data_IF_394086290850
#
_entry.id   IF_394086290850
#
_cell.length_a   1.000
_cell.length_b   1.000
_cell.length_c   1.000
_cell.angle_alpha   90.00
_cell.angle_beta   90.00
_cell.angle_gamma   90.00
#
_symmetry.space_group_name_H-M   'P 1'
#
loop_
_entity.id
_entity.type
_entity.pdbx_description
1 polymer ?
#
# COMPACT_ATOMS: atom_id res chain seq x y z
N UNK A 1 -40.66 45.86 -13.79
CA UNK A 1 -39.35 45.75 -12.19
C UNK A 1 -39.45 44.40 -11.80
N UNK A 2 -38.45 43.57 -11.72
CA UNK A 2 -38.71 41.83 -11.52
C UNK A 2 -37.24 42.46 -11.05
N UNK A 3 -37.03 42.40 -9.69
CA UNK A 3 -35.59 41.82 -8.84
C UNK A 3 -35.37 40.14 -8.26
N UNK A 4 -34.60 39.79 -9.41
CA UNK A 4 -33.95 38.77 -9.45
C UNK A 4 -33.28 38.40 -7.82
N UNK A 5 -33.58 36.79 -7.17
CA UNK A 5 -32.80 36.30 -6.09
C UNK A 5 -31.84 37.19 -5.53
N UNK A 6 -32.01 37.05 -3.87
CA UNK A 6 -30.13 37.02 -3.29
C UNK A 6 -29.63 35.51 -3.74
N UNK A 7 -28.89 35.83 -3.93
CA UNK A 7 -27.65 35.06 -4.54
C UNK A 7 -27.57 33.76 -2.96
N UNK A 8 -27.73 32.51 -2.87
CA UNK A 8 -26.96 31.40 -2.46
C UNK A 8 -25.98 32.08 -1.59
N UNK A 9 -25.77 31.90 -0.02
CA UNK A 9 -24.57 31.81 1.15
C UNK A 9 -23.20 31.01 0.20
N UNK A 10 -22.56 31.46 -0.38
CA UNK A 10 -21.43 30.86 -1.19
C UNK A 10 -20.80 30.40 0.70
N UNK A 11 -20.77 29.27 0.96
CA UNK A 11 -20.08 28.42 1.34
C UNK A 11 -18.45 28.57 0.97
N UNK A 12 -17.52 28.80 1.92
CA UNK A 12 -16.64 28.71 1.47
C UNK A 12 -16.07 27.55 0.94
N UNK A 13 -15.31 27.89 -0.39
CA UNK A 13 -14.96 26.47 -1.02
C UNK A 13 -14.09 25.94 -0.36
N UNK A 14 -13.48 25.29 0.94
CA UNK A 14 -12.38 24.64 1.16
C UNK A 14 -11.79 24.17 0.09
N UNK A 15 -11.08 24.66 -0.96
CA UNK A 15 -10.22 24.36 -1.56
C UNK A 15 -9.14 23.62 -0.16
N UNK A 16 -8.71 22.34 -0.21
CA UNK A 16 -7.90 22.08 1.08
C UNK A 16 -6.38 22.33 0.37
N UNK A 17 -6.24 24.00 1.32
CA UNK A 17 -4.91 24.70 0.91
C UNK A 17 -3.64 24.12 0.49
N UNK A 18 -3.67 23.06 0.98
CA UNK A 18 -2.25 22.24 0.88
C UNK A 18 -2.89 20.59 0.43
N UNK A 19 -2.01 19.95 -1.18
CA UNK A 19 -2.37 19.12 -1.44
C UNK A 19 -1.37 18.07 -0.43
N UNK A 20 -0.47 18.16 0.82
CA UNK A 20 0.22 17.58 1.16
C UNK A 20 -0.31 17.71 2.61
N UNK A 21 -1.14 18.44 2.45
CA UNK A 21 -1.54 18.61 4.16
C UNK A 21 -1.79 17.34 5.17
N UNK A 22 -2.67 15.82 4.13
CA UNK A 22 -2.70 14.87 4.77
C UNK A 22 -1.03 14.11 5.46
N UNK A 23 0.09 13.96 4.81
CA UNK A 23 1.52 14.04 4.79
C UNK A 23 1.96 14.66 6.23
N UNK A 24 1.91 15.98 6.36
CA UNK A 24 2.26 16.92 7.63
C UNK A 24 1.25 16.50 8.53
N UNK A 25 0.31 16.15 8.47
CA UNK A 25 -0.19 15.36 9.70
C UNK A 25 0.26 14.24 10.45
N UNK A 26 0.25 13.31 9.44
CA UNK A 26 1.03 11.96 10.02
C UNK A 26 1.81 11.84 10.22
N UNK A 27 3.09 13.13 9.59
CA UNK A 27 4.72 13.66 10.03
C UNK A 27 4.50 14.02 11.56
N UNK A 28 3.60 14.63 11.84
CA UNK A 28 3.55 15.48 13.11
C UNK A 28 2.87 14.93 14.14
N UNK A 29 2.04 13.79 13.57
CA UNK A 29 1.35 12.63 14.77
C UNK A 29 2.65 11.69 15.70
N UNK A 30 3.55 11.05 14.08
CA UNK A 30 4.39 10.47 14.52
C UNK A 30 5.72 10.81 15.38
N UNK A 31 6.20 11.71 14.96
CA UNK A 31 6.86 13.24 15.94
C UNK A 31 6.45 13.03 17.38
N UNK A 32 4.84 13.44 17.48
CA UNK A 32 4.51 13.69 18.55
C UNK A 32 4.42 12.54 19.47
N UNK A 33 4.01 11.44 19.01
CA UNK A 33 4.39 9.53 19.48
C UNK A 33 5.50 9.50 20.07
N UNK A 34 6.69 9.83 19.10
CA UNK A 34 8.01 9.64 19.34
C UNK A 34 9.09 11.05 20.34
N UNK A 35 8.08 12.15 20.88
CA UNK A 35 8.51 12.91 21.32
C UNK A 35 9.88 13.66 20.65
N UNK A 36 9.64 13.80 19.29
CA UNK A 36 10.71 14.31 18.28
C UNK A 36 10.46 16.09 18.57
N UNK A 37 11.04 16.88 18.09
CA UNK A 37 11.22 17.99 18.01
C UNK A 37 11.45 18.43 16.63
N UNK A 38 10.87 19.38 15.75
CA UNK A 38 11.50 20.16 14.30
C UNK A 38 12.64 20.18 14.22
N UNK A 39 13.48 20.52 15.27
CA UNK A 39 15.30 20.50 15.36
C UNK A 39 15.79 19.27 15.03
N UNK A 40 15.59 18.26 15.41
CA UNK A 40 15.91 17.01 15.38
C UNK A 40 15.18 16.25 13.99
N UNK A 41 14.23 17.10 13.13
CA UNK A 41 14.01 16.64 11.85
C UNK A 41 14.45 16.97 10.84
N UNK A 42 15.27 18.15 11.17
CA UNK A 42 15.91 19.21 10.85
C UNK A 42 17.57 18.34 10.55
N UNK A 43 17.90 18.17 11.44
CA UNK A 43 19.78 17.21 11.40
C UNK A 43 18.86 15.86 10.83
N UNK A 44 18.33 15.47 11.33
CA UNK A 44 18.02 13.69 10.22
C UNK A 44 17.89 14.45 9.37
N UNK A 45 17.18 14.86 8.39
CA UNK A 45 17.05 14.72 7.13
C UNK A 45 18.01 16.32 6.33
N UNK A 46 18.92 16.43 7.08
CA UNK A 46 19.92 17.09 6.43
C UNK A 46 19.53 18.68 5.77
N UNK A 47 18.10 19.28 6.34
CA UNK A 47 17.95 20.19 5.49
C UNK A 47 17.61 21.80 6.96
N UNK A 48 17.45 22.60 6.28
CA UNK A 48 17.22 23.55 6.84
C UNK A 48 15.92 23.89 7.74
N UNK A 49 15.83 24.27 9.07
CA UNK A 49 14.99 24.27 9.65
C UNK A 49 13.70 24.69 9.03
N UNK A 50 13.50 26.08 8.10
CA UNK A 50 12.63 26.41 7.50
C UNK A 50 12.09 25.04 6.59
N UNK A 51 12.55 24.71 5.94
CA UNK A 51 12.24 23.25 5.61
C UNK A 51 11.64 21.94 6.46
N UNK A 52 11.82 21.75 7.10
CA UNK A 52 11.91 21.30 8.18
C UNK A 52 10.28 21.48 8.58
N UNK A 53 9.96 23.02 8.78
CA UNK A 53 8.83 23.80 9.46
C UNK A 53 8.03 23.37 8.07
N UNK A 54 8.38 23.56 6.79
CA UNK A 54 7.25 23.44 5.82
C UNK A 54 6.72 22.20 5.72
N UNK A 55 7.50 21.10 5.89
CA UNK A 55 7.07 19.74 5.83
C UNK A 55 5.92 19.54 7.31
N UNK A 56 6.26 19.67 8.26
CA UNK A 56 4.89 19.90 9.19
C UNK A 56 3.88 20.70 8.98
N UNK A 57 4.06 21.75 8.17
CA UNK A 57 2.57 22.37 7.73
C UNK A 57 2.06 22.06 6.33
N UNK A 58 2.45 21.39 5.66
CA UNK A 58 2.23 20.33 4.44
C UNK A 58 2.23 21.42 3.57
N UNK A 59 3.28 22.41 3.31
CA UNK A 59 3.41 23.41 2.57
C UNK A 59 4.08 22.82 1.15
N UNK A 60 5.03 21.78 1.43
CA UNK A 60 5.64 21.70 0.61
C UNK A 60 6.46 19.71 1.23
N UNK A 61 5.98 18.87 -0.41
CA UNK A 61 6.65 17.30 -0.50
C UNK A 61 8.40 17.35 -0.29
N UNK A 62 8.91 16.65 0.79
CA UNK A 62 9.95 16.81 0.13
C UNK A 62 10.03 15.40 -1.06
N UNK A 63 11.45 15.48 -1.49
CA UNK A 63 12.08 14.93 -2.19
C UNK A 63 12.23 13.22 -1.53
N UNK A 64 12.14 12.32 -2.42
CA UNK A 64 11.85 11.04 -2.06
C UNK A 64 13.30 10.29 -1.29
N UNK A 65 14.45 11.11 -1.75
CA UNK A 65 15.68 10.91 -1.38
C UNK A 65 15.46 10.99 0.42
N UNK A 66 15.30 12.69 0.91
CA UNK A 66 14.96 13.08 2.08
C UNK A 66 13.42 12.41 2.70
N UNK A 67 13.30 11.87 2.30
CA UNK A 67 11.49 10.87 2.35
C UNK A 67 12.23 9.88 3.39
N UNK A 68 12.92 9.11 2.63
CA UNK A 68 13.35 7.82 2.78
C UNK A 68 14.33 8.19 4.21
N UNK A 69 15.08 9.53 4.11
CA UNK A 69 16.06 9.85 5.45
C UNK A 69 14.67 9.98 6.72
N UNK A 70 13.67 10.60 6.59
CA UNK A 70 13.01 10.71 7.38
C UNK A 70 12.08 9.71 8.04
N UNK A 71 12.17 8.94 6.82
CA UNK A 71 11.07 7.60 7.45
C UNK A 71 11.81 6.21 7.76
N UNK A 72 13.28 6.15 7.78
CA UNK A 72 14.37 5.40 8.24
C UNK A 72 14.24 5.80 9.87
N UNK A 73 14.34 7.53 9.71
CA UNK A 73 15.28 8.08 11.14
C UNK A 73 13.79 7.66 12.41
N UNK A 74 12.54 7.91 11.84
CA UNK A 74 11.17 7.76 12.11
C UNK A 74 10.91 6.22 12.49
N UNK A 75 12.07 4.79 11.58
CA UNK A 75 11.76 4.02 11.65
C UNK A 75 10.48 3.26 11.05
N UNK A 76 9.64 4.28 10.44
CA UNK A 76 8.36 3.99 9.45
C UNK A 76 9.02 3.87 7.85
N UNK A 77 7.64 3.25 7.51
CA UNK A 77 7.77 3.40 5.46
C UNK A 77 7.65 4.86 4.95
N UNK A 78 8.23 5.02 3.88
CA UNK A 78 8.35 6.41 3.52
C UNK A 78 7.01 6.60 2.93
N UNK A 79 6.12 5.40 1.88
CA UNK A 79 5.03 5.22 1.55
C UNK A 79 3.85 5.43 2.37
N UNK A 80 4.33 4.84 3.87
CA UNK A 80 2.87 5.22 4.99
C UNK A 80 2.55 6.88 5.27
N UNK A 81 4.36 7.40 5.41
CA UNK A 81 4.31 8.68 5.04
C UNK A 81 3.38 9.80 4.08
N UNK A 82 3.74 9.32 3.08
CA UNK A 82 2.93 9.88 1.91
C UNK A 82 1.84 9.97 1.45
N UNK A 83 1.30 8.40 1.74
CA UNK A 83 0.22 7.94 0.75
C UNK A 83 -1.34 7.88 1.82
N UNK A 84 -0.50 7.15 3.51
CA UNK A 84 -1.11 7.33 4.67
C UNK A 84 -1.75 5.60 4.32
N UNK A 85 -1.13 4.59 3.23
CA UNK A 85 -1.40 3.63 3.15
C UNK A 85 -0.58 2.48 3.92
N UNK A 86 -0.86 1.87 4.95
CA UNK A 86 0.17 0.65 5.56
C UNK A 86 0.27 0.73 7.28
N UNK A 87 -0.65 1.53 8.19
CA UNK A 87 -0.22 0.90 9.20
C UNK A 87 0.10 -0.58 9.38
N UNK A 88 1.13 -0.73 9.81
CA UNK A 88 2.21 -1.45 9.94
C UNK A 88 2.34 -3.21 9.38
N UNK A 89 2.96 -2.89 8.61
CA UNK A 89 3.99 -4.00 8.15
C UNK A 89 4.58 -3.87 6.85
N UNK A 90 6.16 -4.19 6.56
CA UNK A 90 6.72 -4.04 5.13
C UNK A 90 6.10 -4.73 4.16
N UNK A 91 5.80 -4.04 2.81
CA UNK A 91 4.92 -4.73 1.92
C UNK A 91 6.39 -5.67 1.23
N UNK A 92 5.75 -7.17 1.94
CA UNK A 92 5.32 -8.39 1.03
C UNK A 92 3.70 -8.04 0.67
N UNK A 93 4.27 -8.06 -0.85
CA UNK A 93 3.13 -8.27 -1.87
C UNK A 93 1.88 -8.46 -1.19
N UNK A 94 0.81 -8.21 -1.08
CA UNK A 94 -0.69 -8.95 -0.71
C UNK A 94 -0.79 -10.29 -0.73
N UNK A 95 -0.02 -10.47 0.91
CA UNK A 95 -0.55 -11.73 1.60
C UNK A 95 -2.57 -11.18 1.97
N UNK A 96 -2.96 -11.36 0.38
CA UNK A 96 -4.12 -11.76 0.96
C UNK A 96 -3.82 -13.17 2.01
N UNK A 97 -4.23 -12.95 3.25
CA UNK A 97 -4.53 -14.07 4.15
C UNK A 97 -5.59 -14.91 3.28
N UNK A 98 -4.86 -15.96 2.79
CA UNK A 98 -5.70 -16.77 2.03
C UNK A 98 -5.09 -18.00 2.88
N UNK A 99 -5.16 -18.52 3.78
CA UNK A 99 -4.72 -19.86 4.57
C UNK A 99 -4.44 -21.25 3.88
N UNK A 100 -5.64 -20.92 2.40
CA UNK A 100 -5.24 -21.99 1.58
C UNK A 100 -4.25 -21.89 0.63
N UNK A 101 -3.32 -21.42 0.63
CA UNK A 101 -2.22 -21.07 -0.48
C UNK A 101 -1.40 -22.63 0.67
N UNK A 102 -0.26 -23.49 -0.06
CA UNK A 102 0.12 -24.77 0.69
C UNK A 102 1.74 -23.50 0.76
N UNK A 103 1.96 -23.09 2.19
CA UNK A 103 2.90 -22.64 2.27
C UNK A 103 3.87 -23.50 2.11
N UNK A 104 5.12 -22.71 1.47
CA UNK A 104 6.10 -23.88 0.90
C UNK A 104 6.60 -23.63 2.41
N UNK A 105 7.03 -24.62 2.98
CA UNK A 105 7.48 -25.43 4.12
C UNK A 105 9.15 -25.34 3.45
N UNK A 106 9.65 -24.63 4.02
CA UNK A 106 11.17 -24.12 3.01
C UNK A 106 11.93 -25.18 3.09
N UNK A 107 11.89 -26.29 3.51
CA UNK A 107 12.47 -27.34 3.93
C UNK A 107 12.24 -28.84 3.12
N UNK A 108 11.15 -28.70 2.52
CA UNK A 108 10.68 -30.07 1.77
C UNK A 108 11.24 -29.90 0.34
N UNK A 109 12.45 -30.49 0.42
CA UNK A 109 13.01 -30.77 -1.54
C UNK A 109 12.55 -30.95 -2.31
N UNK A 110 12.31 -29.48 -2.82
CA UNK A 110 11.13 -29.35 -3.54
C UNK A 110 11.51 -29.06 -5.22
N UNK A 111 12.91 -30.19 -4.98
CA UNK A 111 12.89 -30.77 -6.22
C UNK A 111 12.28 -32.17 -7.04
N UNK A 112 11.94 -32.49 -5.24
CA UNK A 112 11.20 -34.03 -5.41
C UNK A 112 9.72 -33.59 -6.25
N UNK A 113 9.44 -32.93 -5.65
CA UNK A 113 7.73 -32.68 -6.08
C UNK A 113 7.51 -31.75 -7.26
N UNK A 114 8.27 -31.33 -8.35
CA UNK A 114 8.20 -31.25 -9.44
C UNK A 114 8.52 -32.37 -10.37
N UNK A 115 8.68 -33.63 -10.07
CA UNK A 115 9.66 -34.85 -10.81
C UNK A 115 8.20 -35.11 -10.91
N UNK A 116 7.41 -35.28 -10.77
CA UNK A 116 6.26 -36.44 -10.80
C UNK A 116 4.54 -35.75 -11.07
N UNK A 117 5.19 -34.12 -12.27
CA UNK A 117 3.98 -33.62 -12.44
C UNK A 117 2.79 -34.12 -13.09
N UNK A 118 1.71 -34.36 -13.37
CA UNK A 118 0.60 -34.88 -13.78
C UNK A 118 0.50 -33.85 -15.01
N UNK A 119 -0.23 -34.62 -16.28
CA UNK A 119 -0.28 -33.89 -17.34
C UNK A 119 -0.80 -32.36 -17.55
N UNK A 120 -1.81 -32.18 -16.90
CA UNK A 120 -2.65 -30.70 -16.60
C UNK A 120 -1.91 -29.54 -15.90
N UNK A 121 -0.65 -30.34 -14.79
CA UNK A 121 0.19 -29.80 -14.19
C UNK A 121 0.86 -28.74 -15.30
N UNK A 122 1.85 -30.21 -16.29
CA UNK A 122 2.66 -30.14 -16.93
C UNK A 122 2.09 -29.36 -18.09
N UNK A 123 0.71 -29.36 -18.34
CA UNK A 123 -0.05 -27.73 -19.31
C UNK A 123 -0.05 -27.01 -19.15
N UNK A 124 -0.55 -26.22 -17.72
CA UNK A 124 -0.40 -25.23 -16.87
C UNK A 124 1.00 -24.24 -17.34
N UNK A 125 2.01 -25.21 -16.75
CA UNK A 125 3.96 -24.69 -17.21
C UNK A 125 4.07 -24.43 -18.37
N UNK A 126 3.33 -25.09 -19.22
CA UNK A 126 3.58 -24.58 -20.83
C UNK A 126 3.03 -23.41 -20.63
N UNK A 127 1.85 -23.44 -21.04
CA UNK A 127 1.05 -21.96 -21.09
C UNK A 127 1.69 -20.74 -20.41
N UNK A 128 2.01 -20.73 -19.24
CA UNK A 128 2.96 -19.74 -18.48
C UNK A 128 4.03 -19.32 -18.87
N UNK A 129 4.84 -20.18 -19.15
CA UNK A 129 6.12 -19.82 -20.13
C UNK A 129 6.13 -19.07 -21.35
N UNK A 130 4.82 -19.55 -21.70
CA UNK A 130 4.55 -18.63 -23.51
C UNK A 130 4.46 -17.49 -22.87
N UNK A 131 4.34 -17.19 -22.28
CA UNK A 131 3.99 -15.81 -22.20
C UNK A 131 5.56 -14.57 -21.40
N UNK A 132 5.50 -13.36 -21.86
CA UNK A 132 6.98 -12.87 -21.77
C UNK A 132 6.68 -12.47 -20.00
N UNK A 133 8.19 -12.14 -19.67
CA UNK A 133 8.18 -12.04 -17.95
C UNK A 133 7.06 -11.18 -17.26
N UNK A 134 7.09 -10.10 -17.74
CA UNK A 134 5.71 -8.98 -17.44
C UNK A 134 4.41 -9.30 -16.75
N UNK A 135 4.49 -9.67 -18.35
CA UNK A 135 2.78 -10.72 -18.39
C UNK A 135 2.72 -11.82 -17.55
N UNK A 136 4.12 -12.93 -17.63
CA UNK A 136 3.43 -13.68 -16.84
C UNK A 136 3.06 -13.65 -15.58
N UNK A 137 4.04 -12.86 -14.68
CA UNK A 137 3.77 -12.21 -13.21
C UNK A 137 2.14 -11.57 -13.18
N UNK A 138 1.97 -10.95 -14.39
CA UNK A 138 0.50 -10.33 -14.19
C UNK A 138 -0.55 -11.19 -13.80
N UNK A 139 -0.43 -12.41 -14.75
CA UNK A 139 -0.90 -13.36 -15.45
C UNK A 139 -1.56 -14.52 -14.00
N UNK A 140 -0.32 -14.37 -13.25
CA UNK A 140 0.01 -15.41 -12.12
C UNK A 140 -0.95 -14.75 -11.01
N UNK A 141 -1.06 -13.33 -10.60
CA UNK A 141 -1.39 -12.80 -10.15
C UNK A 141 -3.01 -12.46 -10.12
N UNK A 142 -3.43 -12.36 -11.73
CA UNK A 142 -5.12 -12.83 -11.98
C UNK A 142 -5.54 -14.18 -11.36
N UNK A 143 -4.47 -15.02 -11.87
CA UNK A 143 -5.28 -16.35 -11.59
C UNK A 143 -5.25 -16.85 -9.81
N UNK A 144 -3.85 -16.00 -8.86
CA UNK A 144 -4.47 -16.06 -7.51
C UNK A 144 -5.86 -15.57 -7.29
N UNK A 145 -5.53 -14.27 -7.38
CA UNK A 145 -6.86 -13.12 -6.97
C UNK A 145 -8.41 -14.10 -7.60
N UNK A 146 -8.36 -14.64 -8.62
CA UNK A 146 -9.53 -15.03 -9.42
C UNK A 146 -9.66 -16.45 -8.49
N UNK A 147 -8.71 -16.97 -8.36
CA UNK A 147 -8.21 -17.98 -7.28
C UNK A 147 -9.42 -18.02 -5.68
N UNK A 148 -8.99 -16.97 -5.10
CA UNK A 148 -9.64 -16.56 -4.02
C UNK A 148 -10.78 -16.14 -4.36
N UNK A 149 -11.48 -15.14 -5.11
CA UNK A 149 -12.69 -14.84 -5.03
C UNK A 149 -13.66 -16.22 -4.90
N UNK A 150 -13.32 -17.26 -6.24
CA UNK A 150 -14.07 -18.32 -6.52
C UNK A 150 -14.11 -19.02 -5.38
N UNK A 151 -12.82 -19.26 -4.33
CA UNK A 151 -12.87 -20.08 -3.27
C UNK A 151 -13.91 -19.31 -1.83
N UNK A 152 -13.70 -17.98 -1.72
CA UNK A 152 -14.24 -17.07 -1.17
C UNK A 152 -15.94 -17.27 -1.38
N UNK A 153 -16.37 -17.48 -2.87
CA UNK A 153 -17.95 -17.86 -3.14
C UNK A 153 -18.05 -19.40 -2.41
N UNK A 154 -17.33 -20.29 -2.75
CA UNK A 154 -17.65 -21.55 -2.61
C UNK A 154 -17.75 -21.33 -1.00
N UNK A 155 -17.24 -20.52 -0.28
CA UNK A 155 -17.21 -20.71 1.21
C UNK A 155 -18.51 -19.99 2.10
N UNK A 156 -18.41 -19.14 1.23
CA UNK A 156 -19.90 -18.16 1.11
C UNK A 156 -21.42 -18.87 0.64
N UNK A 157 -21.16 -19.62 -0.13
CA UNK A 157 -22.70 -20.53 -0.75
C UNK A 157 -22.78 -22.03 -0.96
N UNK A 158 -21.73 -23.27 -0.98
CA UNK A 158 -21.60 -24.20 -0.70
C UNK A 158 -21.84 -24.62 0.80
N UNK A 159 -20.97 -24.08 1.50
CA UNK A 159 -21.43 -24.45 3.29
C UNK A 159 -22.37 -24.07 3.73
N UNK A 160 -23.33 -22.84 3.01
CA UNK A 160 -24.54 -22.59 3.89
C UNK A 160 -25.13 -24.23 3.24
N UNK A 161 -26.16 -24.39 4.72
CA UNK A 161 -26.92 -25.56 4.44
C UNK A 161 -28.35 -25.34 3.74
N UNK A 162 -28.31 -25.46 2.34
CA UNK A 162 -29.83 -25.19 1.64
C UNK A 162 -30.72 -25.82 2.94
N UNK A 163 -32.09 -25.05 3.17
CA UNK A 163 -32.72 -25.12 4.02
C UNK A 163 -33.47 -26.98 4.50
#
# INVERSE_FOLDING_TARGET
>A
MTMNAPCLTLLPMVEKANKHQDFANRLTEEMRRQRRSVKDLSQACDVTYEMARRYTLGTAKPRDEKLQKIADWLNVQAAWLDYGEGDSVAVKLPETEFSGFPSTDADIDSDAEFRDLSEDEKRLLRVYRQFPSVEAKNMLLAFEMRYKQLYDFFLKYANTPQK
#
